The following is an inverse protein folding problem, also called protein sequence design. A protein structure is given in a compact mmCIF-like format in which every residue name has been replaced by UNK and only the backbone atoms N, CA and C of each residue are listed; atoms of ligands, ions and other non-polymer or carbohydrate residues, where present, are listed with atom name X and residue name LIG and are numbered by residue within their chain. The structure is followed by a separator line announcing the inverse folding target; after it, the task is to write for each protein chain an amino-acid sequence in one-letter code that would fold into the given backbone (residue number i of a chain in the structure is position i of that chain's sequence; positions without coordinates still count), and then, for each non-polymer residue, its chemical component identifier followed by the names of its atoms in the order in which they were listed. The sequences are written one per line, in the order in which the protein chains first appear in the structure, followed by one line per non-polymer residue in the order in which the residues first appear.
data_IF_580577946262
#
_entry.id   IF_580577946262
#
_cell.length_a   1.000
_cell.length_b   1.000
_cell.length_c   1.000
_cell.angle_alpha   90.00
_cell.angle_beta   90.00
_cell.angle_gamma   90.00
#
_symmetry.space_group_name_H-M   'P 1'
#
loop_
_entity.id
_entity.type
_entity.pdbx_description
1 polymer ?
#
# COMPACT_ATOMS: atom_id res chain seq x y z
N UNK A 1 -8.52 7.63 -13.37
CA UNK A 1 -8.18 6.05 -13.40
C UNK A 1 -7.27 6.18 -12.38
N UNK A 2 -8.19 5.17 -11.31
CA UNK A 2 -7.29 4.71 -9.72
C UNK A 2 -6.17 3.80 -9.90
N UNK A 3 -6.97 2.59 -10.44
CA UNK A 3 -6.40 1.69 -10.73
C UNK A 3 -5.45 1.62 -11.48
N UNK A 4 -5.13 2.31 -12.69
CA UNK A 4 -3.80 2.21 -13.87
C UNK A 4 -3.02 2.85 -13.20
N UNK A 5 -3.24 3.75 -12.16
CA UNK A 5 -1.72 5.07 -11.34
C UNK A 5 -1.71 3.46 -9.87
N UNK A 6 -2.29 3.27 -9.62
CA UNK A 6 -1.98 1.51 -8.81
C UNK A 6 -1.15 1.18 -9.34
N UNK A 7 -1.53 0.45 -10.35
CA UNK A 7 -0.66 -1.00 -10.69
C UNK A 7 0.47 -0.15 -11.90
N UNK A 8 0.34 0.86 -11.97
CA UNK A 8 2.25 1.67 -12.56
C UNK A 8 3.15 1.77 -11.25
N UNK A 9 2.53 2.12 -10.61
CA UNK A 9 3.30 2.55 -9.36
C UNK A 9 4.13 1.16 -8.66
N UNK A 10 3.08 -0.06 -8.34
CA UNK A 10 3.41 -0.87 -8.10
C UNK A 10 4.37 -1.91 -8.21
N UNK A 11 3.91 -1.41 -10.23
CA UNK A 11 5.15 -1.98 -10.92
C UNK A 11 6.41 -1.89 -10.72
N UNK A 12 6.25 -0.34 -10.42
CA UNK A 12 7.57 0.60 -10.55
C UNK A 12 8.41 0.40 -9.54
N UNK A 13 7.82 0.20 -8.93
CA UNK A 13 7.77 -0.63 -6.73
C UNK A 13 8.57 -2.07 -6.89
N UNK A 14 8.93 -2.82 -7.91
CA UNK A 14 9.20 -4.01 -8.59
C UNK A 14 7.96 -5.04 -7.91
N UNK A 15 6.99 -4.66 -7.46
CA UNK A 15 6.12 -5.70 -6.93
C UNK A 15 4.91 -5.84 -8.01
N UNK A 16 4.07 -7.13 -7.19
CA UNK A 16 3.23 -7.53 -8.25
C UNK A 16 1.42 -7.34 -7.16
N UNK A 17 1.08 -6.62 -8.07
CA UNK A 17 -0.61 -6.28 -7.66
C UNK A 17 -1.50 -7.73 -8.08
N UNK A 18 -1.66 -8.31 -6.84
CA UNK A 18 -2.31 -9.78 -6.33
C UNK A 18 -4.22 -9.41 -6.71
N UNK A 19 -4.45 -8.60 -5.45
CA UNK A 19 -6.04 -8.66 -5.35
C UNK A 19 -6.07 -6.70 -5.27
N UNK A 20 -7.21 -6.70 -5.86
CA UNK A 20 -7.38 -5.03 -5.73
C UNK A 20 -8.99 -5.19 -5.75
N UNK A 21 -9.40 -4.02 -4.61
CA UNK A 21 -10.80 -4.11 -4.61
C UNK A 21 -11.13 -2.48 -4.78
N UNK A 22 -12.32 -2.25 -5.65
CA UNK A 22 -13.02 -0.93 -5.58
C UNK A 22 -13.68 -0.68 -5.37
N UNK A 23 -14.40 -0.32 -3.48
CA UNK A 23 -15.37 0.09 -3.24
C UNK A 23 -15.81 1.47 -3.27
N UNK A 24 -14.95 2.25 -4.00
CA UNK A 24 -15.37 3.71 -4.09
C UNK A 24 -17.09 4.10 -4.00
N UNK A 25 -18.18 3.42 -4.38
CA UNK A 25 -19.27 3.70 -3.83
C UNK A 25 -19.28 3.85 -2.72
N UNK A 26 -18.91 2.94 -1.64
CA UNK A 26 -19.28 3.14 -0.26
C UNK A 26 -17.93 3.88 0.05
N UNK A 27 -18.43 5.44 0.43
CA UNK A 27 -17.51 6.30 1.03
C UNK A 27 -15.91 6.52 0.89
N UNK A 28 -15.95 6.00 -0.83
CA UNK A 28 -14.27 5.98 -1.47
C UNK A 28 -13.21 5.19 -1.14
N UNK A 29 -13.99 3.83 -0.31
CA UNK A 29 -13.16 3.11 0.11
C UNK A 29 -12.12 2.03 -1.38
N UNK A 30 -10.80 1.66 -1.15
CA UNK A 30 -10.08 0.78 -1.96
C UNK A 30 -9.05 0.53 -1.05
N UNK A 31 -9.00 -0.92 -1.41
CA UNK A 31 -7.72 -1.59 -1.12
C UNK A 31 -7.01 -2.85 -2.03
N UNK A 32 -5.57 -3.28 -1.92
CA UNK A 32 -5.31 -3.44 -2.85
C UNK A 32 -4.10 -4.52 -1.93
N UNK A 33 -4.04 -5.89 -2.67
CA UNK A 33 -2.23 -6.61 -1.79
C UNK A 33 -1.76 -6.53 -2.58
N UNK A 34 -0.51 -6.53 -2.46
CA UNK A 34 0.50 -6.33 -3.41
C UNK A 34 1.57 -7.28 -2.24
N UNK A 35 2.71 -8.26 -3.46
CA UNK A 35 3.79 -9.34 -3.54
C UNK A 35 4.89 -8.15 -4.24
N UNK A 36 6.43 -8.93 -3.32
CA UNK A 36 7.36 -8.67 -3.33
C UNK A 36 8.61 -8.63 -2.54
N UNK A 37 9.95 -8.82 -2.52
CA UNK A 37 10.72 -8.69 -1.63
C UNK A 37 10.56 -9.85 -0.59
N UNK A 38 9.62 -11.00 -0.68
CA UNK A 38 9.33 -11.95 -0.05
C UNK A 38 8.53 -11.50 0.73
N UNK A 39 7.32 -10.80 0.74
CA UNK A 39 6.48 -10.18 2.22
C UNK A 39 5.33 -9.89 0.70
N UNK A 40 4.18 -9.55 1.66
CA UNK A 40 2.89 -9.75 0.81
C UNK A 40 2.49 -8.43 2.37
N UNK A 41 2.05 -7.07 0.97
CA UNK A 41 1.53 -5.92 1.61
C UNK A 41 -0.14 -5.76 1.35
N UNK A 42 -0.80 -5.24 2.38
CA UNK A 42 -2.17 -4.71 2.28
C UNK A 42 -1.96 -3.39 2.38
N UNK A 43 -2.51 -2.58 1.39
CA UNK A 43 -2.78 -0.59 1.34
C UNK A 43 -4.55 -0.61 1.49
N UNK A 44 -4.89 -0.06 2.39
CA UNK A 44 -6.06 0.57 2.17
C UNK A 44 -6.54 1.59 2.46
N UNK A 45 -6.91 2.65 1.11
CA UNK A 45 -7.66 3.51 1.84
C UNK A 45 -8.85 3.45 2.25
N UNK A 46 -9.37 4.41 3.14
CA UNK A 46 -10.33 4.32 4.43
C UNK A 46 -10.76 5.99 3.88
N UNK A 47 -11.81 5.86 3.40
CA UNK A 47 -12.30 7.11 2.37
C UNK A 47 -13.19 7.76 3.04
N UNK A 48 -13.68 7.73 4.35
CA UNK A 48 -14.27 8.24 5.35
C UNK A 48 -13.26 9.06 6.36
N UNK A 49 -12.83 8.61 6.73
CA UNK A 49 -11.80 9.86 7.48
C UNK A 49 -10.71 10.48 6.64
N UNK A 50 -10.27 9.69 5.48
CA UNK A 50 -9.15 9.87 4.79
C UNK A 50 -8.11 9.56 4.80
N UNK A 51 -7.95 8.30 5.12
CA UNK A 51 -6.48 7.53 5.35
C UNK A 51 -5.91 6.78 4.54
N UNK A 52 -4.93 6.87 4.03
CA UNK A 52 -4.39 5.59 3.58
C UNK A 52 -3.47 4.79 4.22
N UNK A 53 -3.38 3.52 4.71
CA UNK A 53 -2.87 2.86 5.73
C UNK A 53 -2.30 1.39 5.02
N UNK A 54 -1.24 1.39 5.69
CA UNK A 54 0.09 0.36 4.96
C UNK A 54 0.49 -0.74 6.24
N UNK A 55 -0.04 -2.23 5.82
CA UNK A 55 -0.05 -3.44 6.62
C UNK A 55 0.77 -4.55 5.66
N UNK A 56 1.90 -4.80 6.91
CA UNK A 56 2.17 -6.41 6.72
C UNK A 56 1.30 -7.04 6.54
N UNK A 57 0.88 -8.60 5.74
CA UNK A 57 0.74 -9.64 5.88
C UNK A 57 1.14 -10.74 6.40
N UNK A 58 1.63 -11.24 7.53
CA UNK A 58 2.04 -12.91 7.24
C UNK A 58 1.51 -13.83 7.02
N UNK A 59 1.77 -15.31 6.88
CA UNK A 59 0.69 -16.45 6.32
C UNK A 59 -0.18 -16.80 6.47
N UNK A 60 -0.43 -16.28 8.01
CA UNK A 60 -1.98 -16.66 8.54
C UNK A 60 -3.29 -15.66 8.10
N UNK A 61 -2.92 -14.61 7.54
CA UNK A 61 -3.42 -13.40 7.06
C UNK A 61 -3.12 -12.34 8.07
N UNK A 62 -2.85 -12.56 9.29
CA UNK A 62 -2.90 -11.13 10.19
C UNK A 62 -2.11 -10.13 9.37
N UNK A 63 -3.02 -8.44 9.80
CA UNK A 63 -2.45 -7.50 9.51
C UNK A 63 -1.61 -7.37 10.78
N UNK A 64 -0.87 -6.51 10.75
CA UNK A 64 0.15 -5.62 10.90
C UNK A 64 0.45 -4.00 10.70
N UNK A 65 -0.15 -2.95 11.01
CA UNK A 65 0.03 -1.82 10.17
C UNK A 65 1.45 -1.13 10.23
N UNK A 66 1.83 -0.85 9.45
CA UNK A 66 3.32 -0.10 9.40
C UNK A 66 3.41 1.00 9.54
N UNK A 67 2.97 1.81 8.46
CA UNK A 67 2.54 3.38 8.27
C UNK A 67 0.56 3.42 8.58
N UNK A 68 0.11 4.66 8.33
CA UNK A 68 -0.44 6.01 8.30
C UNK A 68 -0.26 6.81 8.11
N UNK A 69 -1.17 7.67 6.45
CA UNK A 69 -1.05 8.43 6.31
C UNK A 69 -2.12 9.90 6.05
N UNK A 70 -2.78 10.40 6.56
CA UNK A 70 -3.37 11.64 6.02
C UNK A 70 -3.87 11.79 4.73
N UNK A 71 -4.81 11.18 4.00
CA UNK A 71 -5.48 10.91 2.13
C UNK A 71 -6.63 12.34 1.43
N UNK A 72 -7.04 12.96 3.11
CA UNK A 72 -8.25 13.92 2.65
C UNK A 72 -8.46 14.62 1.98
N UNK A 73 -6.91 15.35 1.49
CA UNK A 73 -6.57 16.25 0.23
C UNK A 73 -6.07 15.43 -0.86
N UNK A 74 -5.88 14.45 -0.85
CA UNK A 74 -5.28 14.04 -1.89
C UNK A 74 -5.68 13.38 -3.56
N UNK A 75 -5.59 13.60 -4.33
CA UNK A 75 -6.18 12.94 -5.29
C UNK A 75 -5.90 11.56 -5.92
N UNK A 76 -6.22 10.78 -6.96
CA UNK A 76 -5.68 9.64 -7.14
C UNK A 76 -5.02 9.41 -7.70
N UNK A 77 -3.57 10.46 -8.49
CA UNK A 77 -2.50 10.77 -8.54
C UNK A 77 -1.51 10.65 -7.38
N UNK A 78 -2.11 11.27 -6.64
CA UNK A 78 -1.01 11.83 -4.84
C UNK A 78 -1.14 10.39 -4.35
N UNK A 79 -2.61 9.75 -4.36
CA UNK A 79 -2.90 8.48 -3.43
C UNK A 79 -1.78 6.99 -4.04
N UNK A 80 -1.41 6.93 -5.51
CA UNK A 80 -0.78 6.18 -6.30
C UNK A 80 1.12 6.46 -5.75
N UNK A 81 1.40 8.06 -6.06
CA UNK A 81 2.54 8.05 -5.99
C UNK A 81 2.89 8.22 -4.32
N UNK A 82 2.00 8.24 -3.52
CA UNK A 82 1.99 7.78 -1.97
C UNK A 82 2.64 6.26 -1.54
N UNK A 83 1.69 5.44 -2.78
CA UNK A 83 2.24 4.05 -2.48
C UNK A 83 3.72 3.74 -3.10
N UNK A 84 4.15 4.28 -4.24
CA UNK A 84 5.26 4.22 -4.56
C UNK A 84 6.36 4.45 -3.74
N UNK A 85 6.04 5.71 -3.04
CA UNK A 85 7.28 6.55 -2.22
C UNK A 85 7.22 5.10 -1.07
N UNK A 86 6.33 5.03 -0.13
CA UNK A 86 6.50 4.03 0.52
C UNK A 86 6.54 2.59 0.36
N UNK A 87 6.18 1.48 -0.66
CA UNK A 87 6.77 0.59 -1.53
C UNK A 87 8.40 0.77 -1.87
N UNK A 88 8.97 1.66 -2.50
CA UNK A 88 10.26 1.88 -3.09
C UNK A 88 11.26 2.02 -1.42
N UNK A 89 10.87 2.86 -0.51
CA UNK A 89 11.38 3.54 0.72
C UNK A 89 11.26 1.81 1.54
N UNK A 90 10.22 0.94 2.02
CA UNK A 90 10.22 0.02 3.31
C UNK A 90 11.03 -0.94 2.93
N UNK A 91 11.29 -1.90 2.25
CA UNK A 91 12.60 -2.91 1.63
C UNK A 91 13.71 -2.38 2.48
N UNK A 92 14.25 -0.99 2.24
CA UNK A 92 15.28 -1.22 2.72
C UNK A 92 15.73 -0.91 4.07
N UNK A 93 14.63 -0.18 4.84
CA UNK A 93 14.19 -0.40 6.11
C UNK A 93 14.29 -1.37 6.72
N UNK A 94 13.96 -2.44 6.09
CA UNK A 94 14.08 -3.44 7.13
C UNK A 94 15.30 -4.77 6.73
N UNK A 95 15.73 -4.19 5.71
CA UNK A 95 17.75 -4.83 5.56
C UNK A 95 18.61 -4.45 6.57
N UNK A 96 18.30 -2.79 6.64
CA UNK A 96 19.63 -2.50 7.50
C UNK A 96 19.37 -2.46 9.29
N UNK A 97 18.22 -2.58 9.72
CA UNK A 97 17.68 -3.25 10.68
C UNK A 97 17.95 -4.75 11.31
N UNK A 98 17.74 -5.74 10.13
CA UNK A 98 18.01 -7.12 10.58
C UNK A 98 19.50 -7.40 10.65
N UNK A 99 20.42 -5.95 10.35
CA UNK A 99 22.05 -6.28 10.91
C UNK A 99 22.61 -6.02 12.17
N UNK A 100 21.54 -5.38 12.73
CA UNK A 100 22.04 -5.24 14.30
C UNK A 100 21.62 -6.49 15.24
N UNK A 101 21.68 -8.13 14.94
CA UNK A 101 21.16 -8.56 15.89
C UNK A 101 22.45 -9.99 15.96
#
# INVERSE_FOLDING_TARGET
MLYSYLENAIQHAEFTLTEFSDQRAYFGCWSLIVEGNGHTYSIVHEGRDGWLIFYRRDVYGTLTELDKKESACMDDTDKASQCLIWLSDYPHFLVFNDQQL
#
